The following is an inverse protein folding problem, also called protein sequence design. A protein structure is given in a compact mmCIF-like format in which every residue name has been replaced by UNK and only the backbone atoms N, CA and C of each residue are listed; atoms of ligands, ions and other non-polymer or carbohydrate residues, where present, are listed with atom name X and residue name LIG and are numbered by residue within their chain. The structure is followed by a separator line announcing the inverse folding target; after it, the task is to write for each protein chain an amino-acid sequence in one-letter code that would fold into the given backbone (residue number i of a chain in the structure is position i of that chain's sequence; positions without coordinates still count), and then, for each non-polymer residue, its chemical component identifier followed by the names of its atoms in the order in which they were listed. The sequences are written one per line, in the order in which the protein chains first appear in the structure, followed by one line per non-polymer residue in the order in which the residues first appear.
data_IF_374069103567
#
_entry.id   IF_374069103567
#
_cell.length_a   1.000
_cell.length_b   1.000
_cell.length_c   1.000
_cell.angle_alpha   90.00
_cell.angle_beta   90.00
_cell.angle_gamma   90.00
#
_symmetry.space_group_name_H-M   'P 1'
#
loop_
_entity.id
_entity.type
_entity.pdbx_description
1 polymer ?
#
# COMPACT_ATOMS: atom_id res chain seq x y z
N UNK A 1 1.24 46.50 4.84
CA UNK A 1 2.78 46.99 5.47
C UNK A 1 3.51 48.18 4.79
N UNK A 2 3.77 48.88 5.48
CA UNK A 2 4.49 50.28 4.93
C UNK A 2 5.61 49.95 4.53
N UNK A 3 6.47 51.31 4.32
CA UNK A 3 7.55 51.07 3.35
C UNK A 3 8.67 50.98 4.31
N UNK A 4 8.21 51.43 5.23
CA UNK A 4 9.58 51.31 6.64
C UNK A 4 9.37 49.52 7.51
N UNK A 5 8.25 49.11 7.07
CA UNK A 5 8.48 47.80 7.87
C UNK A 5 9.00 46.78 6.82
N UNK A 6 9.16 46.65 5.67
CA UNK A 6 9.66 45.96 4.61
C UNK A 6 11.05 46.29 4.72
N UNK A 7 11.98 47.72 4.93
CA UNK A 7 13.09 47.88 4.96
C UNK A 7 13.49 47.22 6.36
N UNK A 8 12.72 47.49 7.24
CA UNK A 8 13.52 46.97 8.67
C UNK A 8 13.37 45.45 8.65
N UNK A 9 12.59 44.37 7.71
CA UNK A 9 12.66 43.30 7.97
C UNK A 9 13.73 42.28 6.63
N UNK A 10 14.12 43.22 5.93
CA UNK A 10 15.19 43.26 4.65
C UNK A 10 16.66 43.60 5.55
N UNK A 11 16.53 44.62 6.40
CA UNK A 11 18.19 44.96 6.81
C UNK A 11 18.18 43.55 8.00
N UNK A 12 17.09 43.15 8.83
CA UNK A 12 17.63 41.74 9.63
C UNK A 12 17.46 40.66 8.59
N UNK A 13 17.57 39.93 7.97
CA UNK A 13 17.81 39.12 6.79
C UNK A 13 19.30 39.60 6.33
N UNK A 14 19.93 40.70 5.90
CA UNK A 14 20.74 41.18 5.72
C UNK A 14 22.17 40.48 6.88
N UNK A 15 21.42 41.21 8.22
CA UNK A 15 22.51 40.72 9.09
C UNK A 15 22.18 39.76 9.90
N UNK A 16 21.59 39.03 9.58
CA UNK A 16 21.49 37.23 9.79
C UNK A 16 22.47 36.79 9.59
N UNK A 17 23.45 35.60 10.24
CA UNK A 17 24.92 35.09 10.04
C UNK A 17 23.88 33.71 9.47
N UNK A 18 22.83 33.79 8.64
CA UNK A 18 22.73 31.81 8.54
C UNK A 18 22.56 31.90 7.39
N UNK A 19 23.24 30.73 7.00
CA UNK A 19 23.15 30.34 5.20
C UNK A 19 22.05 30.77 4.15
N UNK A 20 22.41 31.42 3.29
CA UNK A 20 20.75 31.72 2.64
C UNK A 20 20.42 30.65 1.40
N UNK A 21 19.10 30.23 1.92
CA UNK A 21 18.20 28.90 1.45
C UNK A 21 18.43 29.55 -0.25
N UNK A 22 18.81 28.14 -0.59
CA UNK A 22 18.46 28.10 -2.52
C UNK A 22 17.23 28.33 -2.86
N UNK A 23 16.04 27.79 -1.94
CA UNK A 23 14.85 28.32 -2.09
C UNK A 23 14.14 29.23 -1.35
N UNK A 24 14.67 30.03 -1.47
CA UNK A 24 14.45 31.74 -0.42
C UNK A 24 13.11 31.71 -0.29
N UNK A 25 11.91 33.04 -0.32
CA UNK A 25 10.25 33.12 -0.11
C UNK A 25 9.95 32.00 -0.48
N UNK A 26 10.33 30.88 -1.29
CA UNK A 26 9.37 29.54 -1.90
C UNK A 26 9.91 28.57 -1.17
N UNK A 27 10.37 28.48 -0.18
CA UNK A 27 10.83 26.91 0.24
C UNK A 27 10.05 26.82 1.11
N UNK A 28 9.28 25.33 1.17
CA UNK A 28 8.20 24.67 1.69
C UNK A 28 8.43 24.32 3.11
N UNK A 29 10.05 23.98 3.40
CA UNK A 29 10.29 23.70 4.89
C UNK A 29 10.07 24.32 5.63
N UNK A 30 9.27 23.79 6.60
CA UNK A 30 8.61 24.09 7.97
C UNK A 30 9.40 23.52 9.10
N UNK A 31 10.54 22.67 9.00
CA UNK A 31 11.20 22.17 10.59
C UNK A 31 12.08 23.36 10.75
N UNK A 32 12.38 23.16 12.29
CA UNK A 32 13.03 24.06 13.03
C UNK A 32 14.46 23.70 12.73
N UNK A 33 15.16 23.00 12.51
CA UNK A 33 16.45 22.57 11.98
C UNK A 33 16.62 23.36 10.51
N UNK A 34 16.15 23.53 9.83
CA UNK A 34 16.23 24.15 8.84
C UNK A 34 16.03 25.62 8.80
N UNK A 35 15.32 25.60 9.42
CA UNK A 35 14.95 27.65 9.98
C UNK A 35 16.38 27.93 10.91
N UNK A 36 16.84 27.25 11.22
CA UNK A 36 18.38 27.54 12.31
C UNK A 36 19.52 27.92 11.32
N UNK A 37 19.44 26.56 10.35
CA UNK A 37 20.82 26.31 9.71
C UNK A 37 20.22 27.92 8.53
N UNK A 38 19.52 27.88 7.81
CA UNK A 38 19.35 28.70 6.56
C UNK A 38 18.31 29.70 7.18
N UNK A 39 18.64 30.65 6.49
CA UNK A 39 17.34 32.57 6.53
C UNK A 39 16.99 32.66 5.25
N UNK A 40 15.87 33.09 5.33
CA UNK A 40 14.93 33.15 3.96
C UNK A 40 14.04 34.42 3.86
N UNK A 41 14.72 35.12 2.87
CA UNK A 41 13.76 36.99 2.57
C UNK A 41 12.75 36.86 3.19
N UNK A 42 12.03 37.85 3.45
CA UNK A 42 10.68 38.17 4.11
C UNK A 42 9.33 38.11 2.67
N UNK A 43 8.78 37.15 2.89
CA UNK A 43 7.68 36.96 2.26
C UNK A 43 6.36 37.63 1.73
N UNK A 44 6.02 38.87 0.83
CA UNK A 44 5.28 39.70 0.57
C UNK A 44 3.87 39.01 1.34
N UNK A 45 3.47 37.75 1.52
CA UNK A 45 2.85 37.45 2.49
C UNK A 45 2.88 37.04 3.88
N UNK A 46 2.74 37.21 4.80
CA UNK A 46 2.47 36.81 5.99
C UNK A 46 1.35 38.28 6.94
N UNK A 47 0.17 37.74 7.31
CA UNK A 47 -0.53 38.44 7.90
C UNK A 47 -0.02 38.66 9.52
N UNK A 48 0.10 40.43 10.07
CA UNK A 48 0.37 41.27 11.19
C UNK A 48 0.16 40.31 12.37
N UNK A 49 1.21 40.15 12.64
CA UNK A 49 1.07 39.81 14.38
C UNK A 49 1.96 40.94 15.20
N UNK A 50 1.09 41.36 15.70
CA UNK A 50 1.51 42.63 16.88
C UNK A 50 1.96 42.21 18.15
N UNK A 51 3.09 42.43 19.14
CA UNK A 51 4.12 42.27 20.04
C UNK A 51 3.15 41.97 21.24
N UNK A 52 3.08 41.39 22.21
CA UNK A 52 3.18 41.28 23.85
C UNK A 52 1.72 40.42 24.49
N UNK A 53 1.88 39.03 24.46
CA UNK A 53 1.32 38.39 25.90
C UNK A 53 1.78 37.12 25.93
N UNK A 54 2.85 36.35 26.89
CA UNK A 54 2.47 35.24 27.15
C UNK A 54 1.25 34.73 27.25
N UNK A 55 0.96 33.77 26.79
CA UNK A 55 0.41 32.37 27.26
C UNK A 55 0.26 31.22 26.23
N UNK A 56 0.70 30.34 27.38
CA UNK A 56 0.52 28.48 26.58
C UNK A 56 -0.47 28.60 26.14
N UNK A 57 -0.44 28.17 24.69
CA UNK A 57 -1.77 27.05 23.99
C UNK A 57 -1.00 25.78 22.90
N UNK A 58 -1.44 24.72 24.09
CA UNK A 58 -1.14 23.63 23.54
C UNK A 58 -2.26 23.44 22.42
N UNK A 59 -2.22 23.34 21.45
CA UNK A 59 -3.24 22.73 20.52
C UNK A 59 -3.78 21.89 20.37
N UNK A 60 -4.03 21.19 21.65
CA UNK A 60 -4.96 19.80 21.68
C UNK A 60 -5.94 20.14 21.08
N UNK A 61 -6.35 19.24 19.96
CA UNK A 61 -7.74 18.99 19.56
C UNK A 61 -8.77 18.39 20.83
N UNK A 62 -9.60 19.25 20.69
CA UNK A 62 -10.97 18.27 21.10
C UNK A 62 -11.79 17.30 20.36
N UNK A 63 -11.48 16.08 21.53
CA UNK A 63 -12.47 14.68 21.15
C UNK A 63 -13.69 15.76 21.11
N UNK A 64 -14.76 15.29 20.23
CA UNK A 64 -15.95 15.65 20.33
C UNK A 64 -16.38 14.45 20.92
N UNK A 65 -16.97 14.09 22.36
CA UNK A 65 -17.61 12.67 22.71
C UNK A 65 -18.96 13.06 22.26
N UNK A 66 -19.87 11.99 21.48
CA UNK A 66 -20.63 11.59 20.74
C UNK A 66 -21.32 10.49 21.66
N UNK A 67 -22.26 10.91 22.75
CA UNK A 67 -23.33 10.34 23.62
C UNK A 67 -24.10 9.71 23.05
N UNK A 68 -24.96 8.69 22.86
CA UNK A 68 -26.40 7.89 22.22
C UNK A 68 -27.07 8.72 22.41
N UNK A 69 -27.97 9.22 21.63
CA UNK A 69 -29.83 8.52 22.09
C UNK A 69 -30.12 8.94 20.82
N UNK A 70 -31.41 8.00 19.90
CA UNK A 70 -32.24 7.50 18.65
C UNK A 70 -32.38 9.10 18.20
N UNK A 71 -32.75 9.06 17.06
CA UNK A 71 -33.96 8.85 16.45
C UNK A 71 -33.97 9.63 14.30
N UNK A 72 -35.01 8.57 14.04
CA UNK A 72 -34.52 8.27 12.31
C UNK A 72 -35.22 9.58 11.69
N UNK A 73 -34.87 9.64 10.51
CA UNK A 73 -35.24 10.52 9.46
C UNK A 73 -34.52 9.89 8.07
N UNK A 74 -35.91 9.73 7.10
CA UNK A 74 -35.19 9.27 5.91
C UNK A 74 -34.98 10.40 5.24
N UNK A 75 -34.37 9.72 3.82
CA UNK A 75 -33.68 10.81 2.46
C UNK A 75 -33.62 9.80 1.50
N UNK A 76 -35.10 9.65 0.71
CA UNK A 76 -35.29 9.36 -0.81
C UNK A 76 -34.05 9.55 -2.16
N UNK A 77 -34.27 8.51 -2.98
CA UNK A 77 -33.24 8.61 -4.35
C UNK A 77 -33.84 9.77 -5.34
N UNK A 78 -32.63 10.27 -5.54
CA UNK A 78 -33.30 11.04 -7.01
C UNK A 78 -32.79 10.29 -8.34
N UNK A 79 -33.82 9.29 -9.02
CA UNK A 79 -33.43 9.05 -10.69
C UNK A 79 -33.44 10.38 -11.60
N UNK A 80 -32.74 10.39 -12.65
CA UNK A 80 -33.61 10.47 -14.02
C UNK A 80 -32.16 10.43 -14.93
N UNK A 81 -31.82 9.83 -15.82
CA UNK A 81 -32.58 9.31 -17.35
C UNK A 81 -31.72 8.77 -18.18
N UNK A 82 -32.24 7.69 -18.29
CA UNK A 82 -32.02 6.51 -19.62
C UNK A 82 -32.62 6.88 -20.68
N UNK A 83 -31.46 7.42 -21.95
CA UNK A 83 -31.74 7.23 -23.27
C UNK A 83 -31.76 6.09 -23.78
N UNK A 84 -32.58 5.20 -24.76
CA UNK A 84 -32.54 3.95 -25.37
C UNK A 84 -32.37 4.30 -26.95
N UNK A 85 -31.78 4.02 -27.74
CA UNK A 85 -32.17 3.65 -29.11
C UNK A 85 -31.33 2.29 -29.22
N UNK A 86 -32.47 1.84 -30.31
CA UNK A 86 -32.32 -0.22 -30.39
C UNK A 86 -31.51 -0.65 -31.35
N UNK A 87 -31.23 -1.64 -31.09
CA UNK A 87 -30.66 -2.66 -31.85
C UNK A 87 -30.91 -3.14 -33.14
N UNK A 88 -29.79 -3.21 -34.43
CA UNK A 88 -29.83 -3.79 -35.03
C UNK A 88 -28.59 -4.81 -35.07
N UNK A 89 -28.61 -6.36 -35.44
CA UNK A 89 -27.60 -7.81 -35.44
C UNK A 89 -26.95 -7.24 -37.07
N UNK A 90 -25.87 -7.22 -37.62
CA UNK A 90 -25.32 -8.29 -38.49
C UNK A 90 -24.28 -8.44 -37.85
N UNK A 91 -23.59 -9.97 -38.61
CA UNK A 91 -23.13 -10.96 -38.27
C UNK A 91 -21.06 -10.59 -38.43
N UNK A 92 -20.53 -11.71 -37.67
CA UNK A 92 -19.16 -11.69 -37.95
C UNK A 92 -19.21 -12.38 -39.52
N UNK A 93 -17.75 -11.80 -40.38
CA UNK A 93 -17.30 -12.81 -40.96
C UNK A 93 -16.26 -12.00 -41.96
N UNK A 94 -14.95 -11.98 -41.58
CA UNK A 94 -13.73 -11.70 -42.74
C UNK A 94 -13.04 -10.37 -42.58
N UNK A 95 -12.02 -9.82 -41.82
CA UNK A 95 -10.54 -9.50 -42.57
C UNK A 95 -9.26 -10.29 -41.92
N UNK A 96 -8.70 -11.55 -42.39
CA UNK A 96 -7.31 -11.59 -42.27
C UNK A 96 -6.70 -10.96 -42.71
N UNK A 97 -5.34 -10.64 -42.47
CA UNK A 97 -3.93 -9.76 -42.71
C UNK A 97 -3.65 -7.93 -42.28
N UNK A 98 -2.96 -8.06 -41.18
CA UNK A 98 -1.40 -7.28 -41.96
C UNK A 98 -0.86 -7.68 -40.37
N UNK A 99 -0.09 -8.90 -40.63
CA UNK A 99 1.15 -8.65 -39.71
C UNK A 99 2.44 -7.60 -40.52
N UNK A 100 3.41 -7.76 -39.25
CA UNK A 100 4.90 -7.21 -39.31
C UNK A 100 4.72 -5.63 -39.39
N UNK A 101 5.18 -5.40 -37.64
CA UNK A 101 6.32 -4.51 -37.74
C UNK A 101 7.19 -4.74 -36.71
N UNK A 102 8.73 -5.24 -36.95
CA UNK A 102 9.73 -5.81 -36.42
C UNK A 102 9.69 -4.19 -35.66
N UNK A 103 10.27 -5.03 -34.08
CA UNK A 103 11.27 -4.16 -33.01
C UNK A 103 12.57 -4.47 -33.06
N UNK A 104 13.55 -3.88 -33.40
CA UNK A 104 14.87 -4.17 -33.44
C UNK A 104 15.24 -4.09 -31.47
N UNK A 105 16.21 -4.67 -31.70
CA UNK A 105 16.96 -4.58 -30.39
C UNK A 105 18.28 -3.47 -30.95
N UNK A 106 18.13 -2.96 -29.99
CA UNK A 106 19.67 -1.96 -29.91
C UNK A 106 19.80 -1.91 -28.38
N UNK A 107 21.06 -3.20 -27.85
CA UNK A 107 21.68 -2.64 -26.74
C UNK A 107 22.74 -1.62 -26.91
N UNK A 108 23.33 -1.16 -26.17
CA UNK A 108 24.78 -0.70 -26.27
C UNK A 108 25.50 -0.17 -24.51
N UNK A 109 26.41 -0.57 -24.84
CA UNK A 109 26.98 -0.79 -23.26
C UNK A 109 27.42 0.38 -22.58
N UNK A 110 27.83 0.50 -21.25
CA UNK A 110 28.60 1.21 -20.73
C UNK A 110 28.56 1.53 -19.22
N UNK A 111 29.37 0.14 -18.40
CA UNK A 111 29.76 0.51 -17.25
C UNK A 111 30.84 -0.62 -17.21
N UNK A 112 32.03 0.77 -17.01
CA UNK A 112 33.08 -0.02 -16.80
C UNK A 112 33.81 -0.69 -15.60
N UNK A 113 34.58 -1.69 -15.89
CA UNK A 113 34.84 -2.57 -14.71
C UNK A 113 36.32 -1.64 -14.43
N UNK A 114 36.64 -1.48 -12.61
CA UNK A 114 37.48 -0.90 -12.11
C UNK A 114 37.95 -2.52 -11.94
N UNK A 115 38.86 -3.05 -12.02
CA UNK A 115 39.84 -3.94 -11.70
C UNK A 115 41.15 -3.64 -11.00
N UNK A 116 40.78 -3.71 -9.21
CA UNK A 116 42.03 -4.25 -8.44
C UNK A 116 42.11 -5.22 -8.16
N UNK A 117 43.75 -5.65 -8.12
CA UNK A 117 44.71 -7.07 -8.29
C UNK A 117 44.80 -7.23 -7.11
N UNK A 118 44.42 -8.43 -6.65
CA UNK A 118 44.75 -9.22 -4.94
C UNK A 118 46.14 -9.04 -4.77
N UNK A 119 46.16 -8.99 -3.53
CA UNK A 119 47.26 -10.30 -3.20
C UNK A 119 46.55 -11.25 -1.91
N UNK A 120 46.88 -12.80 -2.41
CA UNK A 120 47.15 -13.41 -1.21
C UNK A 120 45.98 -13.58 -0.08
N UNK A 121 45.11 -14.64 -0.03
CA UNK A 121 45.12 -15.76 0.97
C UNK A 121 44.18 -16.03 1.57
N UNK A 122 43.13 -17.49 1.28
CA UNK A 122 42.55 -18.55 2.36
C UNK A 122 40.56 -18.30 2.60
N UNK A 123 40.18 -19.32 2.14
CA UNK A 123 39.08 -19.91 2.47
C UNK A 123 37.83 -18.87 2.38
N UNK A 124 36.98 -18.99 1.56
CA UNK A 124 35.30 -19.61 1.94
C UNK A 124 34.91 -20.29 0.91
N UNK A 125 34.06 -21.17 1.33
CA UNK A 125 33.27 -22.05 0.10
C UNK A 125 32.45 -21.22 -0.55
N UNK A 126 32.44 -20.94 -1.89
CA UNK A 126 31.38 -20.65 -2.85
C UNK A 126 30.89 -21.49 -3.29
N UNK A 127 29.36 -22.08 -2.64
CA UNK A 127 28.64 -22.97 -3.73
C UNK A 127 27.66 -22.26 -4.41
N UNK A 128 28.28 -22.62 -5.69
CA UNK A 128 27.44 -21.99 -7.28
C UNK A 128 26.03 -23.04 -6.82
N UNK A 129 24.98 -21.97 -6.20
CA UNK A 129 23.50 -22.90 -6.34
C UNK A 129 23.11 -23.10 -7.43
N UNK A 130 22.73 -24.35 -8.00
CA UNK A 130 22.35 -24.43 -9.37
C UNK A 130 20.90 -24.58 -9.34
N UNK A 131 20.63 -23.30 -10.62
CA UNK A 131 19.31 -22.15 -10.53
C UNK A 131 18.03 -23.30 -10.68
N UNK A 132 18.73 -25.07 -11.50
CA UNK A 132 17.42 -25.86 -11.95
C UNK A 132 17.28 -26.61 -10.54
N UNK A 133 18.30 -26.58 -9.54
CA UNK A 133 18.08 -27.45 -8.29
C UNK A 133 16.17 -27.39 -7.97
N UNK A 134 15.64 -28.80 -7.24
CA UNK A 134 14.23 -28.58 -7.02
C UNK A 134 14.45 -28.15 -5.54
N UNK A 135 13.52 -28.10 -4.79
CA UNK A 135 13.23 -27.30 -3.35
C UNK A 135 12.18 -27.80 -3.08
N UNK A 136 12.47 -29.38 -2.22
CA UNK A 136 10.77 -29.79 -1.56
C UNK A 136 10.55 -28.84 0.00
N UNK A 137 9.11 -29.07 -0.61
CA UNK A 137 8.71 -28.48 0.67
C UNK A 137 8.61 -29.30 2.28
N UNK A 138 9.07 -29.09 3.34
CA UNK A 138 9.15 -29.94 4.34
C UNK A 138 8.02 -29.97 5.05
N UNK A 139 6.97 -31.13 5.17
CA UNK A 139 5.52 -31.15 5.55
C UNK A 139 6.08 -30.69 7.14
N UNK A 140 6.93 -31.22 7.52
CA UNK A 140 6.96 -30.51 9.75
C UNK A 140 7.69 -28.84 9.48
N UNK A 141 8.07 -28.26 8.40
CA UNK A 141 8.81 -27.21 8.59
C UNK A 141 7.75 -25.90 7.77
N UNK A 142 6.00 -26.27 8.30
CA UNK A 142 5.07 -24.98 7.61
C UNK A 142 5.70 -23.72 7.75
N UNK A 143 6.19 -23.41 8.84
CA UNK A 143 6.22 -22.21 9.13
C UNK A 143 7.47 -21.31 8.25
N UNK A 144 8.48 -22.29 8.44
CA UNK A 144 9.48 -21.55 7.45
C UNK A 144 9.45 -21.59 6.17
N UNK A 145 8.42 -22.66 5.45
CA UNK A 145 8.38 -22.72 4.19
C UNK A 145 7.47 -21.40 3.79
N UNK A 146 6.80 -21.33 4.16
CA UNK A 146 6.14 -20.27 4.19
C UNK A 146 6.49 -18.59 3.86
N UNK A 147 7.23 -18.38 5.14
CA UNK A 147 8.57 -17.89 5.43
C UNK A 147 9.55 -17.71 4.24
N UNK A 148 9.85 -18.49 3.67
CA UNK A 148 10.84 -18.43 2.55
C UNK A 148 10.22 -18.20 1.11
N UNK A 149 8.49 -18.52 1.16
CA UNK A 149 8.27 -18.36 -0.14
C UNK A 149 7.65 -16.67 -0.03
N UNK A 150 7.55 -16.29 1.13
CA UNK A 150 6.66 -14.95 1.01
C UNK A 150 7.37 -14.10 1.56
N UNK A 151 8.22 -14.07 2.63
CA UNK A 151 9.52 -13.09 3.23
C UNK A 151 8.94 -12.62 4.21
N UNK A 152 8.01 -13.05 4.74
CA UNK A 152 7.30 -12.52 6.00
C UNK A 152 6.55 -13.86 7.28
N UNK A 153 6.81 -13.66 7.74
CA UNK A 153 5.86 -14.53 9.03
C UNK A 153 4.10 -14.42 9.28
N UNK A 154 4.11 -15.25 9.15
CA UNK A 154 2.48 -15.43 9.36
C UNK A 154 2.04 -15.24 10.95
N UNK A 155 0.96 -14.66 11.73
CA UNK A 155 0.92 -14.53 13.17
C UNK A 155 -0.12 -15.86 13.70
N UNK A 156 -0.44 -16.46 14.83
CA UNK A 156 -0.66 -17.46 15.40
C UNK A 156 -2.02 -17.41 15.05
N UNK A 157 -3.07 -16.37 15.20
CA UNK A 157 -4.05 -16.35 14.39
C UNK A 157 -4.34 -16.86 12.85
N UNK A 158 -3.58 -17.31 12.16
CA UNK A 158 -3.22 -18.01 10.68
C UNK A 158 -3.74 -18.93 10.90
N UNK A 159 -2.58 -19.85 11.42
CA UNK A 159 -2.41 -21.43 11.80
C UNK A 159 -4.14 -21.91 12.52
N UNK A 160 -3.93 -21.37 13.85
CA UNK A 160 -5.31 -21.54 14.15
C UNK A 160 -6.46 -21.57 14.06
N UNK A 161 -6.87 -20.48 12.82
CA UNK A 161 -7.79 -20.42 11.68
C UNK A 161 -7.92 -21.75 10.80
N UNK A 162 -6.93 -21.67 10.19
CA UNK A 162 -6.49 -23.30 9.48
C UNK A 162 -7.10 -24.61 10.80
N UNK A 163 -6.82 -24.30 11.86
CA UNK A 163 -7.35 -25.80 12.20
C UNK A 163 -8.90 -25.33 12.52
N UNK A 164 -9.28 -24.64 13.10
CA UNK A 164 -11.31 -24.37 12.96
C UNK A 164 -11.43 -24.45 11.74
N UNK A 165 -11.18 -24.15 9.80
CA UNK A 165 -11.64 -24.32 9.04
C UNK A 165 -10.97 -25.98 9.18
N UNK A 166 -10.43 -27.06 9.74
CA UNK A 166 -10.29 -28.15 9.58
C UNK A 166 -11.51 -28.94 10.25
N UNK A 167 -12.15 -28.27 11.50
CA UNK A 167 -13.30 -28.81 12.60
C UNK A 167 -14.41 -28.21 11.32
N UNK A 168 -14.69 -27.27 10.76
CA UNK A 168 -15.84 -27.19 9.94
C UNK A 168 -15.99 -27.90 8.80
N UNK A 169 -14.75 -28.40 8.04
CA UNK A 169 -14.89 -29.22 6.70
C UNK A 169 -13.41 -30.06 6.70
N UNK A 170 -13.21 -30.92 6.98
CA UNK A 170 -12.17 -32.12 6.83
C UNK A 170 -11.42 -32.24 6.01
N UNK A 171 -12.29 -32.24 4.92
CA UNK A 171 -11.47 -32.74 3.38
C UNK A 171 -11.25 -31.18 2.78
N UNK A 172 -12.15 -30.38 2.76
CA UNK A 172 -11.71 -29.50 2.29
C UNK A 172 -12.03 -27.96 2.71
N UNK A 173 -10.91 -27.77 4.14
CA UNK A 173 -10.67 -26.54 4.77
C UNK A 173 -10.60 -25.17 4.23
N UNK A 174 -10.17 -25.43 2.71
CA UNK A 174 -9.96 -23.96 2.68
C UNK A 174 -11.37 -23.47 1.52
N UNK A 175 -12.30 -24.34 1.62
CA UNK A 175 -13.70 -23.92 1.32
C UNK A 175 -14.99 -23.65 2.62
N UNK A 176 -14.08 -24.13 3.80
CA UNK A 176 -14.78 -23.81 4.99
C UNK A 176 -16.08 -22.72 4.93
N UNK A 177 -15.57 -21.22 4.23
CA UNK A 177 -16.19 -20.03 3.96
C UNK A 177 -17.19 -19.82 2.85
N UNK A 178 -17.48 -21.06 2.54
CA UNK A 178 -18.09 -20.97 1.31
C UNK A 178 -19.72 -20.46 1.38
N UNK A 179 -20.18 -20.47 2.86
CA UNK A 179 -21.57 -20.24 2.96
C UNK A 179 -22.02 -18.75 3.01
N UNK A 180 -20.28 -17.90 2.93
CA UNK A 180 -20.56 -16.63 2.92
C UNK A 180 -19.55 -16.07 2.01
N UNK A 181 -19.67 -16.74 0.40
CA UNK A 181 -18.84 -16.70 -0.47
C UNK A 181 -17.34 -16.64 -0.27
N UNK A 182 -16.78 -17.08 0.50
CA UNK A 182 -15.39 -16.72 0.88
C UNK A 182 -14.54 -17.98 0.80
N UNK A 183 -13.47 -17.74 0.42
CA UNK A 183 -12.42 -19.24 0.41
C UNK A 183 -11.27 -18.61 0.84
N UNK A 184 -10.37 -19.54 1.31
CA UNK A 184 -8.92 -19.57 2.04
C UNK A 184 -8.09 -19.73 0.82
N UNK A 185 -6.83 -18.67 1.00
CA UNK A 185 -6.23 -18.78 -0.65
C UNK A 185 -4.59 -18.64 0.28
N UNK A 186 -3.88 -18.22 -0.69
CA UNK A 186 -2.47 -17.80 -0.56
C UNK A 186 -1.57 -18.37 0.28
N UNK A 187 -0.99 -18.17 1.36
CA UNK A 187 -0.69 -19.16 2.38
C UNK A 187 -1.22 -20.35 2.78
N UNK A 188 -2.30 -20.48 2.97
CA UNK A 188 -3.18 -21.11 3.26
C UNK A 188 -2.95 -22.58 1.92
N UNK A 189 -3.03 -21.72 1.00
CA UNK A 189 -2.73 -23.16 -0.14
C UNK A 189 -1.14 -24.17 0.09
N UNK A 190 -0.42 -23.24 0.66
CA UNK A 190 0.38 -24.10 1.28
C UNK A 190 0.68 -25.06 2.64
N UNK A 191 -0.23 -24.51 3.25
CA UNK A 191 -0.76 -25.21 4.64
C UNK A 191 -1.51 -25.99 4.13
N UNK A 192 -2.60 -26.40 3.10
CA UNK A 192 -2.69 -27.53 2.32
C UNK A 192 -2.64 -28.22 1.62
N UNK A 193 -1.22 -28.20 1.27
CA UNK A 193 -0.29 -29.32 0.33
C UNK A 193 -0.27 -28.73 -1.05
N UNK A 194 -1.36 -28.18 -1.58
CA UNK A 194 -1.37 -27.83 -2.92
C UNK A 194 0.28 -27.82 -4.03
N UNK A 195 1.10 -26.83 -3.38
CA UNK A 195 2.54 -26.86 -3.44
C UNK A 195 3.48 -27.83 -2.82
N UNK A 196 3.56 -28.93 -3.29
CA UNK A 196 4.78 -29.71 -2.71
C UNK A 196 6.19 -29.65 -3.29
N UNK A 197 6.69 -29.10 -4.25
CA UNK A 197 8.15 -28.60 -4.43
C UNK A 197 7.54 -27.46 -5.65
N UNK A 198 9.12 -26.76 -5.60
CA UNK A 198 9.20 -25.63 -7.19
C UNK A 198 10.73 -25.64 -7.28
N UNK A 199 10.97 -25.29 -8.30
CA UNK A 199 12.32 -24.49 -8.69
C UNK A 199 13.16 -23.79 -8.12
N UNK A 200 13.97 -23.55 -7.90
CA UNK A 200 14.68 -22.23 -7.24
C UNK A 200 14.29 -21.24 -8.30
N UNK A 201 14.69 -20.89 -8.95
CA UNK A 201 14.46 -19.72 -10.04
C UNK A 201 13.06 -19.56 -10.18
N UNK A 202 11.46 -20.00 -10.08
CA UNK A 202 10.56 -19.96 -9.92
C UNK A 202 10.35 -19.30 -8.42
N UNK A 203 10.73 -19.02 -7.61
CA UNK A 203 10.59 -18.78 -6.53
C UNK A 203 9.91 -17.82 -5.93
N UNK A 204 10.33 -16.76 -7.18
CA UNK A 204 10.34 -15.16 -6.76
C UNK A 204 8.87 -14.84 -7.42
N UNK A 205 8.06 -16.17 -8.27
CA UNK A 205 6.66 -16.34 -8.79
C UNK A 205 5.33 -15.97 -7.61
N UNK A 206 6.08 -17.06 -6.27
CA UNK A 206 5.00 -17.20 -5.45
C UNK A 206 4.92 -15.69 -4.36
N UNK A 207 5.79 -14.68 -4.84
CA UNK A 207 5.34 -13.35 -4.32
C UNK A 207 4.20 -12.59 -4.62
N UNK A 208 3.64 -13.10 -5.90
CA UNK A 208 2.72 -12.34 -6.88
C UNK A 208 1.40 -13.53 -6.38
N UNK A 209 1.39 -14.85 -5.68
CA UNK A 209 0.49 -15.18 -5.55
C UNK A 209 -0.67 -14.66 -4.67
N UNK A 210 -1.86 -15.05 -5.57
CA UNK A 210 -3.25 -14.23 -5.12
C UNK A 210 -3.17 -12.64 -4.24
N UNK A 211 -1.70 -12.09 -4.71
CA UNK A 211 -1.24 -10.26 -5.14
C UNK A 211 -2.44 -9.95 -5.85
N UNK A 212 -3.73 -9.17 -5.47
CA UNK A 212 -4.14 -7.88 -6.61
C UNK A 212 -3.57 -7.11 -7.24
N UNK A 213 -4.41 -6.58 -8.13
CA UNK A 213 -3.52 -5.41 -8.73
C UNK A 213 -3.14 -4.49 -7.94
N UNK A 214 -4.47 -3.71 -6.78
CA UNK A 214 -3.93 -2.67 -5.82
C UNK A 214 -3.66 -3.47 -4.62
N UNK A 215 -3.06 -4.58 -4.51
CA UNK A 215 -2.29 -5.26 -3.45
C UNK A 215 -0.70 -4.38 -3.15
N UNK A 216 -0.32 -3.14 -1.90
CA UNK A 216 0.70 -3.04 -2.09
C UNK A 216 1.87 -3.78 -1.41
N UNK A 217 3.20 -4.23 -1.36
CA UNK A 217 3.89 -5.22 -0.50
C UNK A 217 3.24 -5.47 1.25
N UNK A 218 2.95 -4.39 1.57
CA UNK A 218 2.56 -4.45 3.43
C UNK A 218 0.76 -5.40 3.14
N UNK A 219 0.46 -6.02 2.40
CA UNK A 219 -1.17 -6.37 2.21
C UNK A 219 -0.42 -7.31 1.08
N UNK A 220 -0.77 -8.67 2.34
CA UNK A 220 -0.88 -10.10 1.89
C UNK A 220 -2.01 -10.76 1.90
N UNK A 221 -2.62 -11.08 0.90
CA UNK A 221 -4.19 -11.85 0.33
C UNK A 221 -3.53 -13.13 1.23
N UNK A 222 -4.94 -13.60 2.17
CA UNK A 222 -5.21 -14.82 2.59
C UNK A 222 -6.93 -15.12 2.19
N UNK A 223 -7.54 -14.69 2.00
CA UNK A 223 -8.96 -14.98 1.60
C UNK A 223 -9.25 -14.09 0.98
N UNK A 224 -9.91 -14.90 -0.37
CA UNK A 224 -10.74 -14.63 -1.73
C UNK A 224 -12.51 -14.69 -1.51
N UNK A 225 -12.94 -13.77 -2.29
CA UNK A 225 -14.58 -13.55 -2.19
C UNK A 225 -14.73 -14.03 -3.99
N UNK A 226 -15.82 -14.12 -4.27
CA UNK A 226 -16.25 -14.77 -5.60
C UNK A 226 -16.51 -13.76 -6.50
N UNK A 227 -17.35 -12.15 -5.93
CA UNK A 227 -17.43 -11.27 -7.09
C UNK A 227 -16.72 -9.66 -6.74
N UNK A 228 -16.60 -8.85 -7.38
CA UNK A 228 -15.96 -7.74 -7.32
C UNK A 228 -14.30 -7.88 -7.16
N UNK A 229 -13.24 -8.68 -7.19
CA UNK A 229 -11.86 -8.41 -6.66
C UNK A 229 -12.21 -8.66 -5.22
N UNK A 230 -13.08 -8.71 -4.55
CA UNK A 230 -13.16 -8.88 -2.80
C UNK A 230 -12.07 -10.02 -2.80
N UNK A 231 -11.51 -9.26 -1.48
CA UNK A 231 -10.14 -10.19 -1.01
C UNK A 231 -9.93 -9.54 0.53
N UNK A 232 -9.13 -10.57 1.12
CA UNK A 232 -8.94 -10.07 2.95
C UNK A 232 -7.47 -10.63 2.56
N UNK A 233 -7.12 -9.80 3.55
CA UNK A 233 -5.44 -10.09 3.57
C UNK A 233 -4.84 -8.94 5.30
N UNK A 234 -3.43 -10.05 5.34
CA UNK A 234 -2.96 -8.94 6.67
C UNK A 234 -2.49 -7.71 6.25
N UNK A 235 -2.28 -7.16 6.77
CA UNK A 235 -1.55 -5.88 6.56
C UNK A 235 -0.36 -5.44 7.55
N UNK A 236 1.02 -5.41 7.08
CA UNK A 236 2.30 -5.21 8.09
C UNK A 236 2.59 -3.74 7.74
N UNK A 237 3.12 -2.87 8.36
CA UNK A 237 3.83 -1.61 8.56
C UNK A 237 5.28 -1.72 8.83
N UNK A 238 5.88 -3.12 8.52
CA UNK A 238 7.06 -3.75 8.48
C UNK A 238 7.06 -5.18 8.22
N UNK A 239 8.38 -5.16 7.84
CA UNK A 239 8.56 -7.00 7.03
C UNK A 239 8.73 -7.88 8.06
N UNK A 240 9.20 -7.28 9.26
CA UNK A 240 9.82 -8.53 10.36
C UNK A 240 8.82 -8.55 11.41
N UNK A 241 7.79 -7.52 11.28
CA UNK A 241 7.06 -7.25 12.51
C UNK A 241 5.61 -8.90 11.93
N UNK A 242 5.07 -8.42 12.72
CA UNK A 242 3.25 -9.28 12.57
C UNK A 242 2.67 -8.45 12.47
N UNK A 243 1.40 -8.58 11.18
CA UNK A 243 0.09 -8.23 10.60
C UNK A 243 -0.03 -7.20 12.09
N UNK A 244 -0.70 -6.08 11.86
CA UNK A 244 -1.84 -4.97 12.81
C UNK A 244 -2.73 -5.43 12.62
N UNK A 245 -3.19 -5.66 11.69
CA UNK A 245 -5.16 -5.80 11.81
C UNK A 245 -5.02 -6.73 10.24
N UNK A 246 -6.07 -7.24 9.75
CA UNK A 246 -6.74 -7.65 8.45
C UNK A 246 -7.57 -6.60 8.30
N UNK A 247 -7.37 -6.52 6.68
CA UNK A 247 -8.04 -5.38 5.48
C UNK A 247 -8.87 -6.50 4.69
N UNK A 248 -9.58 -5.17 4.04
CA UNK A 248 -10.79 -5.53 3.28
C UNK A 248 -10.46 -4.85 1.81
N UNK A 249 -10.32 -5.00 0.41
CA UNK A 249 -10.77 -4.42 -0.84
C UNK A 249 -11.26 -5.45 -1.51
N UNK A 250 -11.74 -4.34 -2.63
CA UNK A 250 -12.62 -4.90 -4.04
C UNK A 250 -11.45 -4.22 -5.16
N UNK A 251 -10.92 -5.12 -5.73
CA UNK A 251 -9.79 -4.60 -6.57
C UNK A 251 -10.58 -4.37 -7.83
N UNK A 252 -11.42 -4.62 -8.78
CA UNK A 252 -12.33 -4.24 -9.05
C UNK A 252 -13.25 -3.02 -9.45
N UNK A 253 -13.06 -2.94 -7.85
CA UNK A 253 -13.50 -1.33 -7.83
C UNK A 253 -12.64 -0.24 -7.56
N UNK A 254 -11.88 -0.39 -6.98
CA UNK A 254 -10.72 0.49 -6.37
C UNK A 254 -9.39 0.26 -5.63
N UNK A 255 -8.77 0.58 -5.50
CA UNK A 255 -7.49 0.97 -4.67
C UNK A 255 -7.78 0.99 -2.98
N UNK A 256 -8.84 1.01 -2.56
CA UNK A 256 -9.14 1.37 -1.25
C UNK A 256 -8.72 0.43 -0.37
N UNK A 257 -8.52 0.40 1.11
CA UNK A 257 -7.92 -0.71 1.49
C UNK A 257 -8.54 0.04 2.86
N UNK A 258 -9.52 -0.97 3.38
CA UNK A 258 -10.17 -1.11 4.37
C UNK A 258 -10.14 -1.89 5.68
N UNK A 259 -9.58 -1.42 6.90
CA UNK A 259 -9.33 -2.15 8.43
C UNK A 259 -10.78 -2.67 8.81
N UNK A 260 -10.44 -4.05 9.09
CA UNK A 260 -11.69 -4.66 9.50
C UNK A 260 -11.50 -4.89 11.16
N UNK A 261 -10.39 -5.79 11.33
CA UNK A 261 -10.58 -6.07 12.44
C UNK A 261 -8.80 -6.59 12.79
N UNK A 262 -8.02 -6.64 13.79
CA UNK A 262 -6.97 -7.23 14.60
C UNK A 262 -6.46 -8.34 14.07
N UNK A 263 -7.46 -9.25 13.52
CA UNK A 263 -7.41 -10.74 13.23
C UNK A 263 -8.11 -11.65 12.89
N UNK A 264 -8.09 -11.92 11.84
CA UNK A 264 -8.37 -12.78 11.01
C UNK A 264 -9.97 -13.40 11.21
N UNK A 265 -10.09 -13.61 12.72
CA UNK A 265 -11.20 -14.39 13.71
C UNK A 265 -12.33 -13.20 13.53
N UNK A 266 -11.73 -11.57 13.85
CA UNK A 266 -12.37 -10.79 14.23
C UNK A 266 -13.05 -10.30 12.64
N UNK A 267 -11.90 -10.39 11.69
CA UNK A 267 -12.45 -10.07 9.86
C UNK A 267 -13.50 -11.04 9.51
N UNK A 268 -13.20 -12.24 9.91
CA UNK A 268 -14.23 -13.07 9.31
C UNK A 268 -15.61 -12.94 9.68
N UNK A 269 -15.96 -12.99 11.13
CA UNK A 269 -16.99 -12.52 11.76
C UNK A 269 -17.58 -11.21 11.59
N UNK A 270 -17.12 -10.24 10.93
CA UNK A 270 -17.42 -9.00 10.13
C UNK A 270 -18.31 -9.10 8.97
N UNK A 271 -17.14 -10.01 7.84
CA UNK A 271 -17.91 -10.61 6.95
C UNK A 271 -19.12 -11.53 6.89
N UNK A 272 -19.06 -12.31 8.15
CA UNK A 272 -20.72 -13.41 8.00
C UNK A 272 -21.99 -12.16 8.69
N UNK A 273 -21.32 -11.28 9.95
CA UNK A 273 -22.46 -10.09 9.47
C UNK A 273 -22.85 -9.51 8.88
N UNK A 274 -22.04 -8.92 7.53
CA UNK A 274 -22.38 -8.35 6.17
C UNK A 274 -23.09 -9.54 5.43
N UNK A 275 -22.93 -10.37 5.24
CA UNK A 275 -23.27 -11.94 4.61
C UNK A 275 -24.73 -11.76 5.47
N UNK A 276 -24.88 -11.95 5.99
CA UNK A 276 -26.20 -12.18 7.40
C UNK A 276 -27.35 -11.23 6.95
N UNK A 277 -26.81 -9.74 6.51
CA UNK A 277 -27.95 -8.77 6.16
C UNK A 277 -28.34 -8.96 4.36
N UNK A 278 -27.37 -9.67 3.97
CA UNK A 278 -27.97 -9.66 2.44
C UNK A 278 -28.32 -10.79 2.29
N UNK A 279 -28.24 -12.01 3.51
CA UNK A 279 -28.74 -13.43 2.63
C UNK A 279 -29.81 -13.10 2.51
N UNK A 280 -30.98 -14.59 2.27
CA UNK A 280 -31.83 -14.61 2.01
C UNK A 280 -32.15 -15.95 2.93
N UNK A 281 -33.61 -16.41 3.20
CA UNK A 281 -33.98 -17.37 4.26
C UNK A 281 -32.88 -18.71 4.53
N UNK A 282 -33.07 -19.17 3.78
CA UNK A 282 -31.86 -20.61 3.28
C UNK A 282 -30.62 -20.34 3.79
N UNK A 283 -29.84 -19.18 3.21
CA UNK A 283 -28.87 -19.26 3.47
C UNK A 283 -28.46 -18.50 5.00
N UNK A 284 -29.31 -17.74 5.86
CA UNK A 284 -29.07 -17.60 7.29
C UNK A 284 -29.24 -18.75 7.82
N UNK A 285 -29.56 -20.03 8.18
CA UNK A 285 -28.83 -20.99 8.74
C UNK A 285 -27.79 -21.42 8.92
N UNK A 286 -27.09 -21.77 7.48
CA UNK A 286 -25.60 -22.40 7.64
C UNK A 286 -24.70 -20.90 8.07
N UNK A 287 -24.93 -19.52 7.78
CA UNK A 287 -24.07 -18.50 7.62
C UNK A 287 -24.05 -18.35 9.42
N UNK A 288 -25.63 -18.31 10.11
CA UNK A 288 -25.61 -18.31 11.57
C UNK A 288 -24.93 -19.45 12.24
N UNK A 289 -25.01 -20.95 11.86
CA UNK A 289 -24.07 -21.76 12.08
C UNK A 289 -22.86 -21.66 12.43
N UNK A 290 -22.02 -21.26 11.50
CA UNK A 290 -20.67 -20.86 11.29
C UNK A 290 -20.27 -19.62 11.87
N UNK A 291 -21.21 -18.78 12.10
CA UNK A 291 -21.27 -17.72 13.18
C UNK A 291 -21.06 -17.82 14.71
N UNK A 292 -22.04 -19.04 14.99
CA UNK A 292 -22.10 -19.97 15.77
C UNK A 292 -20.53 -20.52 16.41
N UNK A 293 -20.58 -21.33 15.75
CA UNK A 293 -18.78 -21.79 16.03
C UNK A 293 -17.26 -21.01 15.79
N UNK A 294 -17.75 -19.99 15.24
CA UNK A 294 -16.47 -18.98 15.04
C UNK A 294 -16.35 -18.30 16.26
N UNK A 295 -17.65 -18.22 17.28
CA UNK A 295 -17.66 -17.60 18.57
C UNK A 295 -17.06 -18.37 19.62
N UNK A 296 -17.36 -19.85 19.44
CA UNK A 296 -17.07 -20.47 20.46
C UNK A 296 -15.49 -20.90 20.43
N UNK A 297 -15.15 -21.07 19.22
CA UNK A 297 -13.57 -21.03 18.99
C UNK A 297 -12.86 -19.96 19.13
N UNK A 298 -13.47 -18.75 18.83
CA UNK A 298 -12.66 -17.63 19.22
C UNK A 298 -12.54 -17.55 20.99
N UNK A 299 -13.85 -17.94 21.82
CA UNK A 299 -13.71 -18.12 23.16
C UNK A 299 -13.07 -18.70 23.85
N UNK A 300 -13.22 -20.16 23.49
CA UNK A 300 -12.14 -21.18 24.23
C UNK A 300 -10.26 -20.77 24.05
N UNK A 301 -9.98 -19.76 22.46
CA UNK A 301 -8.70 -19.94 22.34
C UNK A 301 -8.01 -17.99 22.54
N UNK A 302 -9.23 -17.56 23.04
CA UNK A 302 -9.25 -15.98 24.02
C UNK A 302 -8.87 -15.03 22.85
N UNK A 303 -9.54 -15.33 21.74
CA UNK A 303 -9.16 -14.72 20.26
C UNK A 303 -10.57 -13.36 20.04
N UNK A 304 -9.94 -12.05 20.08
CA UNK A 304 -10.89 -10.82 19.91
C UNK A 304 -11.68 -11.18 18.74
N UNK A 305 -12.87 -10.80 18.81
CA UNK A 305 -13.54 -10.32 17.55
C UNK A 305 -14.20 -8.94 17.60
N UNK A 306 -13.31 -8.09 18.25
CA UNK A 306 -13.75 -6.72 18.17
C UNK A 306 -12.94 -6.26 17.11
N UNK A 307 -14.00 -4.70 16.19
CA UNK A 307 -13.93 -4.22 15.05
C UNK A 307 -12.65 -3.30 15.01
N UNK A 308 -12.32 -2.83 16.41
CA UNK A 308 -11.53 -1.46 16.86
C UNK A 308 -10.83 -1.85 17.86
N UNK A 309 -9.77 -2.57 18.20
CA UNK A 309 -8.78 -2.85 19.07
C UNK A 309 -7.63 -1.52 19.43
N UNK A 310 -7.33 -1.74 20.86
CA UNK A 310 -6.35 -0.91 21.32
C UNK A 310 -5.01 -0.94 20.38
N UNK A 311 -4.94 -1.96 19.97
CA UNK A 311 -3.88 -2.03 19.04
C UNK A 311 -3.73 -0.97 17.34
N UNK A 312 -4.84 -1.43 16.91
CA UNK A 312 -5.26 -0.43 16.06
C UNK A 312 -5.34 0.91 15.74
N UNK A 313 -5.80 1.46 17.37
CA UNK A 313 -6.44 2.79 17.37
C UNK A 313 -4.82 3.57 17.73
N UNK A 314 -3.71 2.57 18.66
CA UNK A 314 -2.54 2.69 18.72
C UNK A 314 -1.56 2.75 17.53
N UNK A 315 -1.50 2.62 16.75
CA UNK A 315 -1.51 2.45 14.89
C UNK A 315 -1.63 3.72 14.29
N UNK A 316 -2.96 3.66 14.66
CA UNK A 316 -3.58 4.91 14.15
C UNK A 316 -3.18 6.31 14.25
N UNK A 317 -2.64 6.43 15.51
CA UNK A 317 -1.84 7.65 16.03
C UNK A 317 -0.78 7.90 15.14
N UNK A 318 0.04 7.38 14.99
CA UNK A 318 1.43 6.83 14.15
C UNK A 318 1.38 7.08 13.06
N UNK A 319 0.01 7.10 11.92
CA UNK A 319 -0.22 7.23 10.81
C UNK A 319 0.59 8.44 10.16
N UNK A 320 1.81 8.79 9.13
CA UNK A 320 1.92 9.91 8.62
C UNK A 320 1.40 10.75 7.92
N UNK A 321 1.03 9.40 6.28
CA UNK A 321 0.03 10.11 5.40
C UNK A 321 -1.40 8.66 5.23
N UNK A 322 -2.60 9.48 4.60
CA UNK A 322 -3.20 8.33 3.85
C UNK A 322 -2.47 7.77 2.67
N UNK A 323 -2.14 8.34 1.85
CA UNK A 323 -1.88 7.74 0.57
C UNK A 323 -3.31 7.69 -0.15
N UNK A 324 -3.44 6.89 -1.58
CA UNK A 324 -4.39 7.09 -2.08
C UNK A 324 -5.06 5.28 -1.43
N UNK A 325 -4.70 4.78 -1.21
CA UNK A 325 -4.71 3.48 -0.19
C UNK A 325 -5.69 3.57 0.97
N UNK A 326 -5.66 4.60 1.36
CA UNK A 326 -6.16 4.93 2.54
C UNK A 326 -5.92 4.32 4.11
N UNK A 327 -5.90 2.96 3.71
CA UNK A 327 -4.69 2.38 5.06
C UNK A 327 -3.88 3.17 5.97
N UNK A 328 -3.34 4.09 5.25
CA UNK A 328 -1.92 4.48 5.46
C UNK A 328 -1.01 4.36 5.89
N UNK A 329 0.05 4.89 6.17
CA UNK A 329 1.39 4.61 5.70
C UNK A 329 2.58 5.00 7.24
N UNK A 330 3.19 4.51 8.11
CA UNK A 330 4.12 4.14 9.02
C UNK A 330 5.58 4.85 8.76
N UNK A 331 6.22 5.76 8.90
CA UNK A 331 7.62 5.59 9.39
C UNK A 331 8.19 6.22 10.33
N UNK A 332 9.61 5.54 10.63
CA UNK A 332 10.07 6.39 11.53
C UNK A 332 9.65 8.25 11.90
N UNK A 333 9.24 8.69 12.84
CA UNK A 333 8.41 9.89 12.39
C UNK A 333 9.37 10.57 14.08
N UNK A 334 10.35 11.41 14.32
CA UNK A 334 10.62 12.36 15.34
C UNK A 334 9.57 13.63 15.99
N UNK A 335 8.28 13.60 16.42
CA UNK A 335 7.50 14.80 16.09
C UNK A 335 8.07 16.32 16.80
N UNK A 336 9.43 15.96 17.62
CA UNK A 336 9.93 17.36 17.92
C UNK A 336 11.01 17.93 16.73
N UNK A 337 11.60 16.96 16.52
CA UNK A 337 12.16 17.71 15.17
C UNK A 337 11.27 18.07 13.67
N UNK A 338 10.91 16.93 13.65
CA UNK A 338 9.76 16.73 12.34
C UNK A 338 10.42 15.96 11.52
N UNK A 339 11.27 15.27 11.56
CA UNK A 339 12.22 14.73 10.86
C UNK A 339 11.31 12.77 10.58
N UNK A 340 11.89 12.53 9.38
CA UNK A 340 11.27 11.37 8.69
C UNK A 340 10.07 11.40 8.23
N UNK A 341 9.39 12.45 8.04
CA UNK A 341 8.28 12.69 6.62
C UNK A 341 8.02 14.28 6.52
N UNK A 342 7.72 14.63 5.18
CA UNK A 342 6.45 15.93 5.03
C UNK A 342 5.70 15.66 4.29
N UNK A 343 5.07 16.78 3.80
CA UNK A 343 3.76 16.20 3.22
C UNK A 343 4.58 16.26 1.40
N UNK A 344 3.79 15.87 0.15
CA UNK A 344 4.20 16.31 -0.83
C UNK A 344 4.08 17.37 -1.30
N UNK A 345 4.62 18.00 -2.26
CA UNK A 345 4.46 19.39 -3.00
C UNK A 345 3.13 19.71 -3.71
N UNK A 346 2.43 18.69 -3.66
CA UNK A 346 0.81 19.05 -4.10
C UNK A 346 0.13 18.06 -3.07
N UNK A 347 -1.31 18.40 -3.55
CA UNK A 347 -2.46 17.90 -3.00
C UNK A 347 -2.92 16.34 -4.01
N UNK A 348 -3.29 15.55 -2.76
CA UNK A 348 -4.08 14.37 -3.30
C UNK A 348 -4.58 14.64 -4.70
N UNK A 349 -5.85 15.60 -4.79
CA UNK A 349 -6.63 16.05 -5.60
C UNK A 349 -5.62 16.56 -7.15
N UNK A 350 -4.56 17.21 -6.81
CA UNK A 350 -4.08 18.00 -8.21
C UNK A 350 -2.73 16.99 -8.31
N UNK A 351 -2.62 15.61 -7.55
CA UNK A 351 -1.66 14.65 -8.17
C UNK A 351 -2.63 13.87 -8.92
N UNK A 352 -4.12 13.75 -8.56
CA UNK A 352 -5.17 12.91 -9.36
C UNK A 352 -5.37 13.45 -10.98
N UNK A 353 -5.04 14.85 -10.43
CA UNK A 353 -5.51 15.49 -12.06
C UNK A 353 -3.72 15.35 -13.11
N UNK A 354 -2.76 15.12 -12.38
CA UNK A 354 -1.37 14.91 -12.88
C UNK A 354 -1.89 13.51 -13.80
N UNK A 355 -1.92 12.83 -12.94
CA UNK A 355 -1.84 11.14 -13.57
C UNK A 355 -3.36 10.95 -14.73
N UNK A 356 -4.11 11.72 -14.39
CA UNK A 356 -5.21 11.98 -15.47
C UNK A 356 -4.82 12.39 -16.91
N UNK A 357 -4.31 13.31 -16.88
CA UNK A 357 -3.44 13.95 -17.88
C UNK A 357 -2.58 13.28 -18.70
N UNK A 358 -2.09 12.19 -17.85
CA UNK A 358 -0.96 11.43 -18.34
C UNK A 358 -1.85 10.74 -19.04
N UNK A 359 -2.53 9.79 -18.61
CA UNK A 359 -3.43 8.48 -18.96
C UNK A 359 -4.65 8.94 -19.53
N UNK A 360 -4.78 10.00 -20.17
CA UNK A 360 -5.92 10.61 -20.84
C UNK A 360 -4.84 11.55 -22.49
N UNK A 361 -3.87 11.99 -22.39
CA UNK A 361 -3.15 12.17 -23.32
C UNK A 361 -3.51 11.68 -24.48
N UNK A 362 -3.80 12.43 -25.53
CA UNK A 362 -4.07 12.01 -27.21
C UNK A 362 -2.43 12.00 -27.94
N UNK A 363 -1.88 12.72 -27.44
CA UNK A 363 -0.04 13.17 -28.16
C UNK A 363 1.30 12.80 -26.84
N UNK A 364 2.01 12.55 -27.33
CA UNK A 364 3.68 11.78 -26.75
C UNK A 364 3.62 13.15 -26.25
N UNK A 365 3.24 14.48 -26.86
CA UNK A 365 4.13 16.01 -26.29
C UNK A 365 3.32 16.20 -24.90
N UNK A 366 1.90 15.76 -25.26
CA UNK A 366 0.74 16.13 -24.04
C UNK A 366 1.19 15.44 -22.61
N UNK A 367 1.30 14.13 -23.25
CA UNK A 367 1.81 13.22 -22.23
C UNK A 367 3.38 13.54 -21.31
N UNK A 368 4.30 13.74 -22.16
CA UNK A 368 5.48 14.61 -21.63
C UNK A 368 5.33 15.73 -20.96
N UNK A 369 4.62 16.71 -21.76
CA UNK A 369 4.33 18.05 -20.44
C UNK A 369 3.62 17.63 -19.31
N UNK A 370 2.28 16.30 -19.11
CA UNK A 370 1.88 15.86 -18.18
C UNK A 370 3.29 15.36 -16.99
N UNK A 371 3.95 14.69 -17.85
CA UNK A 371 4.75 13.76 -16.87
C UNK A 371 5.97 14.73 -16.50
N UNK A 372 6.31 16.20 -17.02
CA UNK A 372 7.54 17.27 -16.52
C UNK A 372 6.30 17.61 -15.15
N UNK A 373 5.79 17.78 -14.87
CA UNK A 373 4.49 18.26 -13.85
C UNK A 373 5.04 17.22 -12.77
N UNK A 374 4.86 15.74 -13.36
CA UNK A 374 5.14 14.49 -12.18
C UNK A 374 6.79 14.61 -11.73
N UNK A 375 7.68 14.64 -12.26
CA UNK A 375 9.01 15.35 -12.18
C UNK A 375 9.44 16.04 -11.51
N UNK A 376 8.80 17.16 -11.50
CA UNK A 376 9.14 18.02 -10.28
C UNK A 376 8.20 17.78 -9.12
N UNK A 377 7.04 17.26 -8.95
CA UNK A 377 7.13 16.37 -7.20
C UNK A 377 8.15 15.01 -7.35
N UNK A 378 8.18 14.37 -8.02
CA UNK A 378 9.40 13.33 -7.71
C UNK A 378 10.79 14.23 -7.25
N UNK A 379 11.25 14.83 -7.90
CA UNK A 379 12.81 15.62 -7.63
C UNK A 379 12.43 16.55 -6.03
N UNK A 380 11.63 16.66 -5.52
CA UNK A 380 11.06 17.31 -4.69
C UNK A 380 10.91 16.14 -3.29
N UNK A 381 10.10 15.08 -3.95
CA UNK A 381 10.12 14.08 -2.68
C UNK A 381 11.12 13.48 -2.35
N UNK A 382 12.12 13.28 -3.38
CA UNK A 382 13.98 12.57 -3.37
C UNK A 382 14.67 14.04 -2.71
N UNK A 383 14.57 15.06 -2.77
CA UNK A 383 15.13 15.74 -1.64
C UNK A 383 14.18 15.77 -0.25
N UNK A 384 13.20 15.29 -0.44
CA UNK A 384 13.02 15.05 0.75
C UNK A 384 13.43 13.67 1.11
N UNK A 385 13.74 12.84 0.80
CA UNK A 385 14.34 11.81 1.30
C UNK A 385 16.49 11.89 1.60
N UNK A 386 16.81 12.88 1.01
CA UNK A 386 17.94 13.05 0.78
C UNK A 386 17.95 13.91 2.35
N UNK A 387 16.99 14.55 2.83
CA UNK A 387 17.11 15.18 4.05
C UNK A 387 16.52 13.89 5.29
N UNK A 388 16.55 13.37 4.73
CA UNK A 388 15.96 11.90 5.90
C UNK A 388 14.37 11.63 5.90
N UNK A 389 13.52 12.29 5.32
CA UNK A 389 12.09 12.40 5.23
C UNK A 389 11.77 11.57 4.44
N UNK A 390 12.31 9.76 4.41
CA UNK A 390 11.56 9.00 3.79
C UNK A 390 10.58 8.45 3.58
N UNK A 391 9.74 8.93 4.30
CA UNK A 391 8.31 8.81 4.38
C UNK A 391 7.47 9.59 2.91
N UNK A 392 7.86 10.32 2.74
CA UNK A 392 7.16 11.61 1.66
C UNK A 392 7.55 10.60 0.08
N UNK A 393 8.99 9.76 0.14
CA UNK A 393 8.98 8.97 -0.94
C UNK A 393 7.59 7.66 -1.04
N UNK A 394 8.02 7.59 -0.03
CA UNK A 394 6.94 6.43 0.28
C UNK A 394 5.32 6.92 0.06
N UNK A 395 4.82 7.83 0.68
CA UNK A 395 3.62 8.13 0.18
C UNK A 395 3.37 8.81 -1.27
N UNK A 396 4.50 9.08 -1.84
CA UNK A 396 4.21 9.43 -3.21
C UNK A 396 4.47 7.75 -4.26
N UNK A 397 5.27 6.52 -4.08
CA UNK A 397 5.32 5.45 -4.34
C UNK A 397 4.00 4.70 -4.31
N UNK A 398 3.16 4.97 -3.00
CA UNK A 398 2.14 4.07 -2.83
C UNK A 398 0.75 4.87 -3.61
N UNK A 399 0.87 6.47 -3.76
CA UNK A 399 0.13 6.93 -4.70
C UNK A 399 0.20 6.39 -6.31
N UNK A 400 0.98 6.68 -6.45
CA UNK A 400 1.59 6.33 -8.22
C UNK A 400 0.98 4.72 -8.20
N UNK A 401 1.55 4.22 -6.88
CA UNK A 401 1.20 2.76 -7.48
C UNK A 401 -0.19 2.50 -7.55
N UNK A 402 -0.99 2.92 -6.48
CA UNK A 402 -2.35 2.71 -6.70
C UNK A 402 -3.43 3.35 -7.42
N UNK A 403 -2.44 4.75 -8.16
CA UNK A 403 -3.66 4.83 -9.46
C UNK A 403 -3.71 3.96 -10.81
N UNK A 404 -3.18 3.21 -10.63
CA UNK A 404 -2.93 2.08 -11.52
C UNK A 404 -2.53 2.08 -13.18
N UNK A 405 -1.93 3.66 -13.07
CA UNK A 405 -1.71 3.92 -14.76
C UNK A 405 -0.14 3.04 -14.95
N UNK A 406 -0.17 2.89 -16.16
CA UNK A 406 0.77 1.88 -16.79
C UNK A 406 1.97 2.82 -17.00
N UNK A 407 1.71 3.99 -17.83
CA UNK A 407 2.71 5.07 -18.03
C UNK A 407 3.59 5.64 -16.97
N UNK A 408 3.48 5.27 -15.16
CA UNK A 408 3.80 6.07 -14.14
C UNK A 408 4.48 4.77 -13.37
N UNK A 409 4.39 3.40 -13.72
CA UNK A 409 4.75 1.75 -12.69
C UNK A 409 6.45 1.96 -12.72
N UNK A 410 6.88 2.25 -13.93
CA UNK A 410 8.47 2.82 -13.15
C UNK A 410 8.67 3.73 -12.59
N UNK A 411 8.05 5.06 -12.25
CA UNK A 411 8.56 6.27 -11.21
C UNK A 411 8.35 5.47 -9.83
N UNK A 412 6.93 5.02 -9.48
CA UNK A 412 5.94 4.20 -8.68
C UNK A 412 7.83 3.49 -7.70
N UNK A 413 8.01 2.38 -8.92
CA UNK A 413 9.29 1.17 -8.61
C UNK A 413 10.28 2.02 -8.04
N UNK A 414 10.54 3.33 -8.60
CA UNK A 414 12.14 3.95 -7.94
C UNK A 414 11.91 4.74 -7.04
N UNK A 415 10.36 5.22 -6.73
CA UNK A 415 10.30 5.95 -5.34
C UNK A 415 9.79 4.81 -4.35
N UNK A 416 9.76 3.75 -5.03
CA UNK A 416 9.63 2.29 -3.60
C UNK A 416 11.02 1.72 -3.63
N UNK A 417 11.78 1.87 -4.47
CA UNK A 417 13.17 1.52 -4.23
C UNK A 417 13.93 2.82 -3.39
N UNK A 418 13.78 3.36 -3.63
CA UNK A 418 14.33 4.67 -2.15
C UNK A 418 13.84 4.65 -0.91
N UNK A 419 12.52 4.62 -0.88
CA UNK A 419 11.63 4.78 0.30
C UNK A 419 12.02 3.60 1.25
N UNK A 420 11.83 2.36 0.61
CA UNK A 420 12.14 0.64 1.15
C UNK A 420 13.24 0.57 1.50
N UNK A 421 14.46 1.17 0.62
CA UNK A 421 15.82 0.61 0.95
C UNK A 421 16.60 1.58 2.60
N UNK A 422 15.61 3.19 2.31
CA UNK A 422 16.02 3.97 3.49
C UNK A 422 15.40 3.44 4.88
N UNK A 423 14.31 3.02 4.67
CA UNK A 423 13.50 2.07 5.90
C UNK A 423 14.13 0.75 6.11
N UNK A 424 14.80 0.51 5.67
CA UNK A 424 15.13 -0.71 6.01
C UNK A 424 14.09 -1.99 5.91
N UNK A 425 13.54 -2.05 4.83
CA UNK A 425 12.43 -3.06 3.95
C UNK A 425 12.67 -3.62 3.21
N UNK A 426 13.91 -3.89 2.89
CA UNK A 426 13.96 -5.55 1.62
C UNK A 426 12.91 -5.91 1.16
N UNK A 427 12.25 -6.81 2.25
CA UNK A 427 11.13 -7.97 1.61
C UNK A 427 10.56 -7.36 0.61
N UNK A 428 9.95 -6.12 1.02
CA UNK A 428 8.75 -5.36 0.39
C UNK A 428 9.17 -4.99 -0.82
N UNK A 429 10.70 -4.53 -0.49
CA UNK A 429 11.03 -4.05 -2.08
C UNK A 429 10.88 -5.05 -2.65
N UNK A 430 11.38 -6.38 -2.88
CA UNK A 430 11.72 -7.30 -3.55
C UNK A 430 10.32 -7.77 -3.95
N UNK A 431 9.38 -7.70 -2.83
CA UNK A 431 7.52 -8.43 -3.97
C UNK A 431 7.18 -7.07 -4.31
N UNK A 432 7.27 -5.90 -4.36
CA UNK A 432 7.02 -4.61 -5.62
C UNK A 432 8.02 -4.95 -6.41
N UNK A 433 8.96 -5.24 -7.10
CA UNK A 433 9.58 -6.07 -7.64
C UNK A 433 9.24 -6.88 -9.10
N UNK A 434 8.75 -8.07 -8.06
CA UNK A 434 7.83 -8.59 -8.59
C UNK A 434 7.04 -8.72 -9.12
N UNK A 435 5.95 -7.93 -8.30
CA UNK A 435 4.65 -7.32 -8.58
C UNK A 435 4.13 -6.37 -9.95
N UNK A 436 5.40 -5.73 -9.75
CA UNK A 436 5.04 -4.89 -11.36
C UNK A 436 5.74 -5.46 -12.20
N UNK A 437 7.03 -6.40 -12.46
CA UNK A 437 7.09 -7.04 -13.69
C UNK A 437 6.27 -7.87 -14.17
N UNK A 438 4.91 -8.19 -13.48
CA UNK A 438 4.10 -9.29 -13.97
C UNK A 438 2.59 -8.51 -13.48
N UNK A 439 2.51 -7.65 -13.01
CA UNK A 439 0.99 -6.68 -12.11
C UNK A 439 -0.69 -7.36 -13.61
N UNK A 440 -1.01 -8.28 -12.55
CA UNK A 440 -2.54 -8.88 -13.41
C UNK A 440 -3.71 -8.46 -12.57
N UNK A 441 -4.52 -8.14 -13.39
CA UNK A 441 -6.33 -8.11 -13.35
C UNK A 441 -6.64 -9.67 -13.26
N UNK A 442 -7.76 -10.09 -12.56
CA UNK A 442 -8.48 -11.02 -12.43
C UNK A 442 -9.07 -11.24 -11.41
N UNK A 443 -9.62 -12.69 -11.38
CA UNK A 443 -10.58 -13.43 -9.92
C UNK A 443 -9.17 -14.32 -9.73
N UNK A 444 -8.86 -14.74 -10.79
CA UNK A 444 -8.07 -15.83 -10.26
C UNK A 444 -6.34 -15.63 -10.40
N UNK A 445 -5.65 -15.99 -9.56
CA UNK A 445 -4.33 -15.02 -9.29
C UNK A 445 -3.69 -16.23 -8.67
N UNK A 446 -3.91 -17.69 -8.72
CA UNK A 446 -2.95 -18.74 -8.27
C UNK A 446 -1.81 -18.68 -8.94
N UNK A 447 -0.61 -19.29 -8.87
CA UNK A 447 0.81 -19.58 -9.50
C UNK A 447 0.91 -20.96 -8.96
N UNK A 448 0.46 -21.60 -8.16
CA UNK A 448 0.70 -23.15 -7.75
C UNK A 448 -0.66 -23.64 -8.74
#
# INVERSE_FOLDING_TARGET
MSEDHKNKAFLAYKNDSRIPCRYGAKCYQKNLLHHNKYKHPPSNKEKEVEDGQKILIANKRKIEEINDDKKEADFVPSKIQKVKTDVSNVDINNLEDIDNIETEKMIDDNIEEIKEKSCASSDDSNQTIDDDSCVILSPNCMKENIKNLFLVQMPEDFYQFYEFCKLISKNTPLMALKSIHLNLVGPFDILDNKLKSFKNKDKEKYLRHWRYYYDPPELQTIIKGEKDGLHLGYWRDECFEKPIFVVKNKADVNCIIQPVAENIFGAVNVCIEDALKAANLFEKTSILQLQKRLKEFAQEHNITLERKTAKMINREKKVVARTFHKAGIIVPYNKKTQLGYRELSVTDKELQQIFKKIDEADTIEERKKAMSKLDEVVRLATIAADECDFGTCLELAHDLFSSGSVHIEKTALQMFSIAYTHLDRPEFLEIIKVHLKNRKRGNDLTVI
#
